data_IF_343885480490
#
_entry.id   IF_343885480490
#
_cell.length_a   1.000
_cell.length_b   1.000
_cell.length_c   1.000
_cell.angle_alpha   90.00
_cell.angle_beta   90.00
_cell.angle_gamma   90.00
#
_symmetry.space_group_name_H-M   'P 1'
#
loop_
_entity.id
_entity.type
_entity.pdbx_description
1 polymer ?
#
# COMPACT_ATOMS: atom_id res chain seq x y z
N UNK A 1 27.07 3.41 0.43
CA UNK A 1 27.81 3.76 1.20
C UNK A 1 27.04 4.99 1.73
N UNK A 2 26.96 6.15 1.25
CA UNK A 2 26.90 7.36 1.71
C UNK A 2 25.41 7.71 2.17
N UNK A 3 24.42 7.07 1.65
CA UNK A 3 22.94 6.79 1.91
C UNK A 3 22.72 6.61 3.45
N UNK A 4 23.26 4.95 3.54
CA UNK A 4 23.49 4.39 5.01
C UNK A 4 24.03 5.51 5.88
N UNK A 5 25.12 6.03 5.43
CA UNK A 5 25.67 7.08 7.06
C UNK A 5 24.39 7.82 7.32
N UNK A 6 24.07 8.55 6.40
CA UNK A 6 22.86 9.64 6.08
C UNK A 6 21.84 9.25 6.83
N UNK A 7 21.08 8.01 6.91
CA UNK A 7 20.15 7.14 7.44
C UNK A 7 20.50 6.76 8.81
N UNK A 8 21.45 6.25 9.14
CA UNK A 8 22.32 6.79 10.50
C UNK A 8 22.14 8.02 11.57
N UNK A 9 22.74 8.75 10.57
CA UNK A 9 22.74 10.48 11.53
C UNK A 9 21.11 11.12 11.42
N UNK A 10 20.32 10.47 10.61
CA UNK A 10 19.21 10.60 11.14
C UNK A 10 18.46 9.58 12.11
N UNK A 11 18.70 8.66 12.02
CA UNK A 11 18.06 7.85 13.35
C UNK A 11 18.54 8.21 14.63
N UNK A 12 20.00 8.65 14.59
CA UNK A 12 20.91 9.57 15.65
C UNK A 12 20.41 10.79 15.91
N UNK A 13 19.62 11.40 15.14
CA UNK A 13 18.93 12.77 15.06
C UNK A 13 17.53 12.42 16.52
N UNK A 14 17.05 11.71 16.64
CA UNK A 14 16.11 10.92 17.46
C UNK A 14 16.80 10.62 18.94
N UNK A 15 15.64 11.57 19.79
CA UNK A 15 15.60 11.72 21.48
C UNK A 15 15.74 9.96 21.83
N UNK A 16 16.68 9.53 22.35
CA UNK A 16 16.78 7.53 22.86
C UNK A 16 15.61 7.15 23.67
N UNK A 17 14.44 8.61 24.44
CA UNK A 17 13.27 7.83 24.57
C UNK A 17 12.66 7.72 23.27
N UNK A 18 12.58 8.44 22.61
CA UNK A 18 11.42 8.37 21.51
C UNK A 18 12.22 7.09 19.96
N UNK A 19 13.62 6.80 20.37
CA UNK A 19 13.92 5.96 19.58
C UNK A 19 13.40 4.32 19.88
N UNK A 20 13.09 4.53 21.24
CA UNK A 20 12.75 3.20 22.27
C UNK A 20 11.22 3.24 21.68
N UNK A 21 10.43 4.36 21.62
CA UNK A 21 9.07 3.58 21.47
C UNK A 21 8.77 3.65 19.84
N UNK A 22 9.47 4.31 19.11
CA UNK A 22 10.06 3.87 17.67
C UNK A 22 9.82 2.31 17.18
N UNK A 23 11.14 1.73 18.02
CA UNK A 23 11.22 0.43 17.78
C UNK A 23 10.27 -0.76 18.14
N UNK A 24 8.99 -0.22 18.90
CA UNK A 24 8.70 -1.14 19.25
C UNK A 24 6.98 -1.35 18.19
N UNK A 25 7.15 0.01 17.25
CA UNK A 25 6.26 -0.16 16.23
C UNK A 25 6.74 -1.12 15.13
N UNK A 26 8.15 -1.09 14.96
CA UNK A 26 8.88 -2.03 13.80
C UNK A 26 9.69 -2.58 14.61
N UNK A 27 8.85 -3.86 14.84
CA UNK A 27 9.38 -5.57 14.82
C UNK A 27 9.47 -6.14 14.28
N UNK A 28 10.71 -5.75 13.44
CA UNK A 28 11.13 -6.81 12.43
C UNK A 28 13.27 -6.83 12.18
N UNK A 29 13.40 -7.58 11.53
CA UNK A 29 14.70 -7.62 10.64
C UNK A 29 14.95 -7.05 9.37
N UNK A 30 15.09 -6.01 8.80
CA UNK A 30 15.01 -6.19 7.54
C UNK A 30 16.50 -6.19 6.91
N UNK A 31 16.54 -6.47 5.79
CA UNK A 31 17.42 -6.82 4.75
C UNK A 31 17.41 -6.20 3.63
N UNK A 32 18.17 -4.96 3.33
CA UNK A 32 18.36 -4.43 2.04
C UNK A 32 19.60 -4.81 0.98
N UNK A 33 19.37 -5.56 -0.18
CA UNK A 33 19.81 -5.73 -1.41
C UNK A 33 20.16 -4.71 -2.24
N UNK A 34 21.34 -3.40 -2.22
CA UNK A 34 20.96 -2.60 -3.26
C UNK A 34 22.07 -3.23 -4.54
N UNK A 35 21.52 -2.84 -5.41
CA UNK A 35 22.32 -3.54 -6.51
C UNK A 35 22.57 -2.55 -7.50
N UNK A 36 23.90 -2.18 -7.38
CA UNK A 36 25.01 -2.16 -8.37
C UNK A 36 24.91 -2.81 -9.54
N UNK A 37 25.34 -2.71 -10.43
CA UNK A 37 26.44 -3.85 -11.32
C UNK A 37 26.72 -4.54 -10.23
N UNK A 38 26.66 -5.92 -10.26
CA UNK A 38 27.74 -6.66 -8.35
C UNK A 38 27.58 -5.72 -7.26
N UNK A 39 26.79 -6.16 -6.31
CA UNK A 39 26.12 -5.89 -4.76
C UNK A 39 26.62 -4.77 -4.22
N UNK A 40 25.80 -4.89 -3.26
CA UNK A 40 25.96 -4.48 -1.71
C UNK A 40 24.41 -5.15 -1.18
N UNK A 41 24.72 -5.67 -0.15
CA UNK A 41 23.30 -5.78 1.34
C UNK A 41 23.70 -4.87 2.40
N UNK A 42 22.99 -4.75 2.95
CA UNK A 42 22.73 -3.77 4.27
C UNK A 42 21.50 -4.14 5.01
N UNK A 43 21.78 -4.16 6.47
CA UNK A 43 21.03 -4.72 7.48
C UNK A 43 20.40 -3.95 8.13
N UNK A 44 19.35 -3.64 8.81
CA UNK A 44 18.62 -2.78 9.77
C UNK A 44 18.20 -4.26 10.96
N UNK A 45 19.12 -3.65 11.87
CA UNK A 45 18.73 -4.15 13.43
C UNK A 45 18.54 -3.68 14.41
N UNK A 46 17.32 -4.64 15.09
CA UNK A 46 17.11 -4.24 16.71
C UNK A 46 16.98 -3.26 17.35
N UNK A 47 18.51 -2.59 17.56
CA UNK A 47 18.89 -1.24 18.02
C UNK A 47 18.68 0.00 17.26
N UNK A 48 18.16 0.25 15.96
CA UNK A 48 17.17 1.10 14.73
C UNK A 48 18.94 1.74 14.81
N UNK A 49 19.83 0.35 14.13
CA UNK A 49 21.23 1.20 13.00
C UNK A 49 21.29 0.08 11.95
N UNK A 50 21.83 1.07 11.08
CA UNK A 50 21.76 -0.01 9.35
C UNK A 50 23.41 -0.21 9.95
N UNK A 51 23.99 -1.61 9.82
CA UNK A 51 25.18 -1.93 9.60
C UNK A 51 25.51 -3.28 8.00
N UNK A 52 26.96 -2.58 7.80
CA UNK A 52 26.91 -3.09 6.30
C UNK A 52 27.33 -4.50 6.12
N UNK A 53 27.02 -5.40 5.74
CA UNK A 53 27.31 -7.17 5.60
C UNK A 53 25.86 -7.90 5.86
N UNK A 54 26.64 -9.37 5.86
CA UNK A 54 25.26 -10.32 5.91
C UNK A 54 24.85 -10.49 7.35
N UNK A 55 23.19 -10.39 7.79
CA UNK A 55 22.69 -10.84 8.93
C UNK A 55 23.43 -12.02 9.43
N UNK A 56 23.44 -12.05 10.73
CA UNK A 56 23.69 -13.43 11.11
C UNK A 56 22.60 -13.81 11.92
N UNK A 57 21.11 -13.29 11.70
CA UNK A 57 20.05 -13.98 12.00
C UNK A 57 19.73 -13.72 10.56
N UNK A 58 17.83 -14.71 10.33
CA UNK A 58 17.16 -15.03 9.78
C UNK A 58 16.46 -13.43 9.48
N UNK A 59 16.44 -12.84 8.31
CA UNK A 59 15.25 -11.91 7.81
C UNK A 59 14.10 -11.89 7.81
N UNK A 60 13.54 -10.90 8.38
CA UNK A 60 11.92 -11.23 8.14
C UNK A 60 11.00 -10.53 6.99
N UNK A 61 12.10 -9.96 6.18
CA UNK A 61 11.76 -9.15 4.97
C UNK A 61 13.18 -8.67 4.63
N UNK A 62 13.25 -9.56 3.25
CA UNK A 62 14.02 -9.33 1.98
C UNK A 62 14.10 -8.17 1.30
N UNK A 63 14.61 -6.70 1.15
CA UNK A 63 14.21 -6.04 0.34
C UNK A 63 15.06 -6.00 -1.45
N UNK A 64 14.96 -6.10 -2.17
CA UNK A 64 15.78 -5.65 -3.62
C UNK A 64 15.77 -4.33 -4.18
N UNK A 65 16.50 -3.60 -4.42
CA UNK A 65 15.88 -1.89 -4.63
C UNK A 65 17.07 -1.82 -6.06
N UNK A 66 17.23 -0.90 -6.67
CA UNK A 66 18.75 0.05 -7.60
C UNK A 66 18.67 1.55 -6.56
N UNK A 67 20.07 1.52 -6.73
CA UNK A 67 20.42 3.17 -6.26
C UNK A 67 19.44 3.82 -6.43
N UNK A 68 18.91 4.03 -7.81
CA UNK A 68 18.11 5.26 -8.43
C UNK A 68 17.03 5.27 -7.47
N UNK A 69 16.41 3.69 -7.42
CA UNK A 69 14.84 3.69 -6.62
C UNK A 69 15.27 4.20 -5.21
N UNK A 70 16.29 3.72 -4.50
CA UNK A 70 16.38 4.02 -2.99
C UNK A 70 16.68 5.58 -2.85
N UNK A 71 17.61 6.19 -3.76
CA UNK A 71 17.56 7.99 -3.77
C UNK A 71 15.58 8.38 -3.98
N UNK A 72 15.10 7.78 -4.80
CA UNK A 72 13.93 8.30 -5.04
C UNK A 72 12.67 7.90 -3.97
N UNK A 73 13.07 6.78 -3.09
CA UNK A 73 12.60 6.55 -1.76
C UNK A 73 12.83 7.52 -0.51
N UNK A 74 14.36 8.05 -0.55
CA UNK A 74 14.35 8.82 0.43
C UNK A 74 14.22 10.39 0.13
N UNK A 75 14.27 10.77 -1.11
CA UNK A 75 14.03 12.23 -1.12
C UNK A 75 12.07 11.98 -0.91
N UNK A 76 11.01 10.92 -1.43
CA UNK A 76 9.85 10.95 -1.37
C UNK A 76 9.44 11.01 -3.00
N UNK A 77 9.91 11.07 -4.02
CA UNK A 77 9.87 11.30 -5.42
C UNK A 77 9.15 9.19 -5.43
N UNK A 78 9.45 8.50 -4.80
CA UNK A 78 8.43 7.28 -4.66
C UNK A 78 8.36 6.65 -3.41
N UNK A 79 7.08 5.95 -2.97
CA UNK A 79 6.79 5.42 -2.34
C UNK A 79 7.11 4.17 -1.99
N UNK A 80 7.18 3.53 -1.06
CA UNK A 80 8.27 2.09 -0.63
C UNK A 80 7.03 1.04 -1.23
N UNK A 81 5.64 1.59 -1.17
CA UNK A 81 4.29 0.58 -1.95
C UNK A 81 4.48 1.04 -3.40
N UNK A 82 4.77 2.28 -4.10
CA UNK A 82 4.56 2.27 -5.63
C UNK A 82 5.70 1.34 -6.06
N UNK A 83 6.82 1.49 -4.98
CA UNK A 83 8.06 1.32 -6.05
C UNK A 83 8.06 -0.72 -5.28
N UNK A 84 7.47 -1.30 -4.39
CA UNK A 84 7.00 -2.40 -4.16
C UNK A 84 6.15 -3.14 -5.51
N UNK A 85 4.98 -3.05 -6.09
CA UNK A 85 4.21 -3.19 -6.79
C UNK A 85 4.22 -2.45 -8.32
N UNK A 86 5.37 -1.76 -8.79
CA UNK A 86 6.27 -1.66 -10.01
C UNK A 86 7.39 -2.21 -9.98
N UNK A 87 7.72 -3.30 -8.66
CA UNK A 87 8.82 -4.51 -9.46
C UNK A 87 10.03 -3.19 -9.02
N UNK A 88 9.92 -2.01 -8.96
CA UNK A 88 11.05 -1.48 -8.42
C UNK A 88 11.90 -1.97 -7.23
N UNK A 89 11.00 -2.54 -6.63
CA UNK A 89 11.17 -3.15 -5.42
C UNK A 89 11.10 -4.70 -4.71
N UNK A 90 12.18 -5.56 -4.94
CA UNK A 90 11.76 -7.31 -4.78
C UNK A 90 11.26 -7.21 -3.33
N UNK A 91 10.29 -7.65 -2.88
CA UNK A 91 9.93 -8.03 -1.52
C UNK A 91 9.84 -9.86 -1.46
N UNK A 92 10.44 -9.93 0.24
CA UNK A 92 10.47 -11.52 0.48
C UNK A 92 10.15 -11.02 1.48
N UNK A 93 8.87 -11.82 1.96
CA UNK A 93 8.36 -11.94 3.07
C UNK A 93 6.67 -11.92 3.01
N UNK A 94 6.52 -11.90 4.71
CA UNK A 94 4.76 -11.60 4.04
C UNK A 94 4.16 -9.99 4.01
N UNK A 95 3.25 -10.08 3.00
CA UNK A 95 3.36 -8.79 2.20
C UNK A 95 1.83 -7.89 3.31
N UNK A 96 2.21 -7.78 3.55
CA UNK A 96 0.93 -6.51 4.56
C UNK A 96 -0.28 -7.94 4.63
N UNK A 97 -0.13 -9.11 4.91
CA UNK A 97 -0.75 -10.55 5.13
C UNK A 97 -0.86 -10.38 6.61
N UNK A 98 -0.29 -9.84 7.53
CA UNK A 98 -0.34 -10.09 8.97
C UNK A 98 -1.05 -8.95 9.50
N UNK A 99 -1.48 -8.00 8.65
CA UNK A 99 -2.39 -6.94 9.43
C UNK A 99 -3.57 -7.76 8.87
N UNK A 100 -4.95 -6.61 10.03
CA UNK A 100 -6.36 -6.70 10.11
C UNK A 100 -6.68 -6.97 8.91
N UNK A 101 -6.08 -6.00 7.37
CA UNK A 101 -6.88 -6.37 6.07
C UNK A 101 -6.49 -7.28 5.23
N UNK A 102 -4.89 -8.17 5.41
CA UNK A 102 -3.92 -9.11 4.67
C UNK A 102 -5.02 -10.11 4.35
N UNK A 103 -4.40 -10.51 3.13
CA UNK A 103 -4.44 -12.11 2.69
C UNK A 103 -3.30 -12.49 2.09
N UNK A 104 -2.79 -13.56 2.55
CA UNK A 104 -1.57 -14.38 2.15
C UNK A 104 -1.69 -15.10 0.17
N UNK A 105 -0.50 -14.35 -0.15
CA UNK A 105 -0.37 -14.46 -1.62
C UNK A 105 -1.62 -13.33 -2.46
N UNK A 106 -1.54 -12.18 -2.24
CA UNK A 106 -2.30 -11.15 -2.68
C UNK A 106 -1.50 -9.66 -2.82
N UNK A 107 -1.21 -9.26 -3.64
CA UNK A 107 -0.90 -8.08 -4.10
C UNK A 107 -1.40 -7.02 -3.43
N UNK A 108 -2.75 -7.05 -4.05
CA UNK A 108 -4.02 -6.22 -3.35
C UNK A 108 -4.25 -5.90 -2.01
N UNK A 109 -3.69 -7.23 -1.03
CA UNK A 109 -3.61 -6.91 0.50
C UNK A 109 -2.63 -6.01 0.82
N UNK A 110 -1.56 -5.27 0.15
CA UNK A 110 -0.74 -4.53 0.38
C UNK A 110 -1.61 -3.10 -0.04
N UNK A 111 -2.49 -2.71 -1.51
CA UNK A 111 -2.63 -1.56 -1.83
C UNK A 111 -3.73 -1.51 -0.61
N UNK A 112 -4.41 -2.46 -0.26
CA UNK A 112 -5.69 -1.72 0.73
C UNK A 112 -5.39 -1.80 2.14
N UNK A 113 -4.20 -1.85 2.75
CA UNK A 113 -3.54 -1.25 4.01
C UNK A 113 -3.32 0.17 3.48
N UNK A 114 -2.58 0.61 2.59
CA UNK A 114 -2.72 2.01 1.92
C UNK A 114 -3.58 2.83 1.83
N UNK A 115 -4.62 2.45 1.39
CA UNK A 115 -6.43 2.90 1.41
C UNK A 115 -6.23 2.98 2.43
N UNK A 116 -6.42 2.14 3.71
CA UNK A 116 -7.13 2.35 4.78
C UNK A 116 -6.21 3.59 5.62
N UNK A 117 -4.95 3.25 5.56
CA UNK A 117 -4.20 4.26 5.96
C UNK A 117 -4.36 5.38 5.68
N UNK A 118 -4.84 5.93 4.23
CA UNK A 118 -4.76 6.77 4.24
C UNK A 118 -5.98 7.85 4.22
N UNK A 119 -7.01 6.95 4.87
CA UNK A 119 -8.49 6.94 5.07
C UNK A 119 -8.65 7.55 6.38
N UNK A 120 -7.58 6.58 7.39
CA UNK A 120 -7.45 7.30 8.38
C UNK A 120 -7.03 8.41 8.94
N UNK A 121 -6.30 8.79 8.27
CA UNK A 121 -5.50 10.22 8.57
C UNK A 121 -6.18 11.43 7.80
N UNK A 122 -7.42 11.28 7.14
CA UNK A 122 -8.71 12.12 6.54
C UNK A 122 -8.57 12.77 7.50
N UNK A 123 -9.39 14.52 7.56
CA UNK A 123 -9.77 14.92 8.32
C UNK A 123 -11.53 14.75 8.38
N UNK A 124 -12.12 15.21 9.32
CA UNK A 124 -13.79 15.10 9.35
C UNK A 124 -14.55 15.66 8.41
N UNK A 125 -13.99 17.24 8.01
CA UNK A 125 -14.31 17.86 6.41
C UNK A 125 -14.05 17.02 5.19
N UNK A 126 -12.68 16.48 5.20
CA UNK A 126 -12.59 15.49 4.53
C UNK A 126 -13.23 14.09 4.18
N UNK A 127 -13.67 13.07 5.14
CA UNK A 127 -14.28 12.16 5.45
C UNK A 127 -15.64 12.34 4.38
N UNK A 128 -16.45 13.58 5.35
CA UNK A 128 -17.80 14.00 4.93
C UNK A 128 -17.73 14.44 3.12
N UNK A 129 -16.74 15.09 2.92
CA UNK A 129 -16.55 15.70 1.43
C UNK A 129 -16.49 14.24 0.37
N UNK A 130 -15.82 13.11 0.91
CA UNK A 130 -15.25 11.83 0.30
C UNK A 130 -17.15 11.10 -0.01
N UNK A 131 -17.61 10.64 1.18
CA UNK A 131 -18.35 10.14 1.68
C UNK A 131 -20.08 11.04 0.85
N UNK A 132 -20.34 12.50 0.89
CA UNK A 132 -21.21 13.27 0.26
C UNK A 132 -20.83 12.92 -1.06
N UNK A 133 -19.53 12.87 -1.68
CA UNK A 133 -19.23 12.42 -3.50
C UNK A 133 -19.85 11.07 -4.00
N UNK A 134 -19.31 9.99 -3.23
CA UNK A 134 -19.77 8.40 -3.84
C UNK A 134 -20.88 8.18 -2.77
N UNK A 135 -21.05 7.77 -1.41
CA UNK A 135 -22.89 7.08 -0.72
C UNK A 135 -22.90 6.08 -1.04
N UNK A 136 -21.79 4.83 -1.03
CA UNK A 136 -22.03 3.62 -0.95
C UNK A 136 -20.78 2.77 -0.45
N UNK A 137 -21.60 1.58 -0.08
CA UNK A 137 -20.73 0.32 0.76
C UNK A 137 -20.78 -0.80 -0.80
N UNK A 138 -19.51 -0.91 -1.20
CA UNK A 138 -18.43 -1.71 -1.73
C UNK A 138 -17.70 -2.75 -1.36
N UNK A 139 -18.11 -3.93 -1.83
CA UNK A 139 -17.44 -5.42 -1.34
C UNK A 139 -16.78 -5.80 -2.84
N UNK A 140 -15.42 -5.65 -2.31
CA UNK A 140 -14.14 -5.91 -3.51
C UNK A 140 -14.16 -7.69 -3.13
N UNK A 141 -14.28 -8.27 -4.17
CA UNK A 141 -13.70 -10.15 -4.77
C UNK A 141 -12.72 -9.85 -5.26
N UNK A 142 -11.79 -10.41 -4.95
CA UNK A 142 -10.25 -10.53 -5.39
C UNK A 142 -9.86 -11.47 -5.47
N UNK A 143 -9.67 -11.77 -6.96
CA UNK A 143 -9.15 -13.56 -6.72
C UNK A 143 -7.68 -13.58 -7.72
N UNK A 144 -6.82 -14.39 -6.97
CA UNK A 144 -5.38 -14.54 -7.01
C UNK A 144 -5.17 -15.22 -8.48
N UNK A 145 -3.99 -15.61 -8.90
CA UNK A 145 -3.67 -16.80 -9.66
C UNK A 145 -3.54 -18.08 -9.20
N UNK A 146 -3.63 -18.52 -7.82
CA UNK A 146 -4.37 -19.43 -7.42
C UNK A 146 -5.63 -19.53 -7.18
N UNK A 147 -6.51 -19.06 -7.57
CA UNK A 147 -8.08 -19.54 -7.59
C UNK A 147 -8.83 -19.40 -5.94
N UNK A 148 -7.62 -18.81 -5.22
CA UNK A 148 -8.51 -17.83 -4.04
C UNK A 148 -8.80 -16.63 -4.34
N UNK A 149 -10.13 -16.28 -3.13
CA UNK A 149 -10.64 -14.84 -2.98
C UNK A 149 -10.31 -14.45 -1.69
N UNK A 150 -10.10 -13.20 -1.75
CA UNK A 150 -9.98 -12.40 -1.13
C UNK A 150 -11.38 -11.52 -0.94
N UNK A 151 -11.82 -11.28 0.30
CA UNK A 151 -12.86 -10.14 0.46
C UNK A 151 -12.74 -8.46 0.80
N UNK A 152 -12.97 -7.74 0.64
CA UNK A 152 -12.86 -6.03 1.43
C UNK A 152 -13.98 -5.54 1.21
N UNK A 153 -13.99 -5.10 1.99
CA UNK A 153 -15.61 -4.32 2.20
C UNK A 153 -15.22 -2.66 2.36
N UNK A 154 -15.41 -1.67 1.82
CA UNK A 154 -15.31 -0.01 1.89
C UNK A 154 -16.84 0.62 2.42
N UNK A 155 -16.81 0.72 3.31
CA UNK A 155 -17.85 1.70 3.54
C UNK A 155 -17.57 3.29 3.15
N UNK A 156 -18.44 3.97 2.14
CA UNK A 156 -18.21 5.17 2.03
C UNK A 156 -19.26 6.39 2.32
N UNK A 157 -20.24 5.71 3.18
CA UNK A 157 -21.69 6.12 3.38
C UNK A 157 -21.93 6.52 4.53
N UNK A 158 -21.42 5.91 5.64
CA UNK A 158 -22.27 5.90 7.01
C UNK A 158 -20.83 6.71 7.82
N UNK A 159 -20.59 8.27 7.45
CA UNK A 159 -20.14 9.40 7.60
C UNK A 159 -18.05 9.16 7.29
N UNK A 160 -17.57 8.39 8.84
CA UNK A 160 -16.26 7.93 8.77
C UNK A 160 -16.15 6.88 7.51
N UNK A 161 -15.29 7.49 6.07
CA UNK A 161 -14.95 6.48 5.56
C UNK A 161 -13.96 5.40 5.54
N UNK A 162 -14.36 4.05 5.56
CA UNK A 162 -13.28 3.18 6.41
C UNK A 162 -13.09 1.77 5.17
N UNK A 163 -12.21 0.49 5.09
CA UNK A 163 -11.53 -0.33 4.23
C UNK A 163 -11.94 -1.35 5.50
N UNK A 164 -12.69 -3.12 5.52
CA UNK A 164 -12.88 -3.86 6.27
C UNK A 164 -12.22 -5.31 6.28
N UNK A 165 -11.69 -6.04 6.22
CA UNK A 165 -11.62 -7.30 5.83
C UNK A 165 -12.77 -7.74 5.61
N UNK A 166 -12.90 -8.94 4.88
CA UNK A 166 -14.58 -9.87 4.12
C UNK A 166 -15.78 -9.07 4.03
N UNK A 167 -16.57 -9.47 4.42
CA UNK A 167 -18.29 -9.09 4.83
C UNK A 167 -17.81 -8.30 6.26
N UNK A 168 -18.82 -7.24 6.32
CA UNK A 168 -19.36 -6.88 7.93
C UNK A 168 -20.80 -7.29 7.72
N UNK A 169 -20.90 -8.06 9.08
CA UNK A 169 -22.02 -8.14 9.57
C UNK A 169 -22.88 -7.22 9.77
N UNK A 170 -24.37 -7.17 9.23
CA UNK A 170 -25.22 -6.16 9.19
C UNK A 170 -25.24 -5.09 8.47
N UNK A 171 -23.83 -4.92 7.29
CA UNK A 171 -23.95 -4.14 6.67
C UNK A 171 -23.36 -4.66 5.07
N UNK A 172 -24.82 -4.69 4.19
CA UNK A 172 -25.22 -4.74 2.60
C UNK A 172 -24.17 -4.22 2.08
N UNK A 173 -23.85 -4.56 1.50
CA UNK A 173 -23.05 -3.71 -0.13
C UNK A 173 -24.25 -3.12 -1.04
N UNK A 174 -23.69 -1.77 -1.29
CA UNK A 174 -24.82 -1.30 -2.34
C UNK A 174 -24.13 -2.02 -3.96
N UNK A 175 -22.92 -2.45 -4.13
CA UNK A 175 -22.21 -2.68 -4.91
C UNK A 175 -21.43 -3.69 -4.90
N UNK A 176 -21.35 -5.15 -5.74
CA UNK A 176 -20.08 -5.94 -5.66
C UNK A 176 -19.57 -5.78 -7.01
N UNK A 177 -17.95 -5.61 -6.71
CA UNK A 177 -16.85 -5.85 -7.55
C UNK A 177 -16.16 -7.03 -7.54
N UNK A 178 -16.19 -7.92 -8.72
CA UNK A 178 -15.48 -9.27 -9.10
C UNK A 178 -14.12 -9.19 -9.98
N UNK A 179 -12.90 -8.99 -9.66
CA UNK A 179 -11.74 -8.82 -10.42
C UNK A 179 -10.87 -9.57 -10.37
N UNK A 180 -9.81 -9.69 -10.90
CA UNK A 180 -8.26 -10.28 -10.96
C UNK A 180 -7.57 -9.81 -9.40
N UNK A 181 -6.44 -10.19 -9.05
CA UNK A 181 -6.15 -9.57 -7.97
C UNK A 181 -4.74 -8.34 -8.65
N UNK A 182 -4.61 -8.66 -9.96
CA UNK A 182 -3.46 -7.74 -10.62
C UNK A 182 -4.64 -6.83 -11.50
N UNK A 183 -5.79 -6.72 -11.88
CA UNK A 183 -6.44 -5.84 -12.26
C UNK A 183 -7.30 -5.17 -11.01
N UNK A 184 -7.10 -5.38 -10.09
CA UNK A 184 -7.30 -4.71 -9.01
C UNK A 184 -5.97 -3.25 -9.10
N UNK A 185 -4.89 -3.67 -8.87
CA UNK A 185 -3.24 -3.45 -8.73
C UNK A 185 -3.66 -2.41 -9.61
N UNK A 186 -4.10 -2.79 -10.92
CA UNK A 186 -3.90 -1.73 -11.96
C UNK A 186 -5.06 -0.80 -11.83
N UNK A 187 -6.05 -1.14 -11.58
CA UNK A 187 -7.28 -0.17 -11.38
C UNK A 187 -6.74 0.89 -9.97
N UNK A 188 -6.52 0.30 -8.99
CA UNK A 188 -6.05 1.27 -8.18
C UNK A 188 -4.40 2.20 -7.92
N UNK A 189 -3.76 1.64 -8.74
CA UNK A 189 -2.17 2.14 -9.61
C UNK A 189 -2.99 3.31 -10.97
N UNK A 190 -4.08 3.28 -11.68
CA UNK A 190 -4.50 4.04 -11.99
C UNK A 190 -3.99 3.56 -13.87
N UNK A 191 -3.20 2.53 -13.90
CA UNK A 191 -2.97 1.84 -15.11
C UNK A 191 -3.67 1.29 -16.31
N UNK A 192 -5.18 1.00 -15.69
CA UNK A 192 -6.27 1.29 -16.24
C UNK A 192 -8.06 2.14 -15.32
N UNK A 193 -8.17 2.22 -16.06
CA UNK A 193 -9.55 2.83 -15.38
C UNK A 193 -10.82 2.18 -15.16
N UNK A 194 -11.80 2.04 -14.31
CA UNK A 194 -13.08 1.36 -14.01
C UNK A 194 -13.99 1.19 -15.26
N UNK A 195 -14.36 2.25 -16.14
CA UNK A 195 -15.11 2.07 -17.36
C UNK A 195 -14.02 0.97 -18.60
N UNK A 196 -13.04 1.12 -18.50
CA UNK A 196 -12.18 0.19 -19.34
C UNK A 196 -12.27 -1.01 -18.91
N UNK A 197 -11.97 -1.00 -17.66
CA UNK A 197 -12.11 -2.52 -16.73
C UNK A 197 -13.45 -3.17 -17.18
N UNK A 198 -14.23 -2.55 -16.90
CA UNK A 198 -16.05 -2.91 -16.95
C UNK A 198 -15.99 -3.58 -18.56
N UNK A 199 -16.05 -2.46 -19.10
CA UNK A 199 -15.93 -2.40 -21.05
C UNK A 199 -15.10 -3.84 -21.63
N UNK A 200 -13.59 -4.17 -21.17
CA UNK A 200 -13.19 -5.13 -20.85
C UNK A 200 -13.38 -6.80 -20.64
N UNK A 201 -14.64 -6.14 -19.73
CA UNK A 201 -14.73 -7.42 -18.94
C UNK A 201 -13.45 -8.17 -17.25
N UNK A 202 -13.11 -7.17 -17.81
CA UNK A 202 -11.97 -7.57 -16.20
C UNK A 202 -12.64 -7.44 -14.96
N UNK A 203 -13.55 -6.62 -15.24
CA UNK A 203 -13.93 -6.25 -13.56
C UNK A 203 -15.58 -6.64 -13.77
N UNK A 204 -16.29 -7.38 -13.09
CA UNK A 204 -17.60 -7.64 -13.24
C UNK A 204 -18.16 -6.82 -11.97
N UNK A 205 -19.50 -5.89 -12.40
CA UNK A 205 -20.48 -5.25 -11.54
C UNK A 205 -21.74 -5.87 -10.95
N UNK A 206 -22.06 -6.01 -9.62
CA UNK A 206 -23.24 -6.52 -9.27
C UNK A 206 -23.74 -5.52 -8.65
N UNK A 207 -24.93 -4.84 -8.24
CA UNK A 207 -26.05 -3.90 -8.02
C UNK A 207 -25.80 -2.44 -8.86
N UNK A 208 -25.17 -1.26 -7.85
CA UNK A 208 -25.39 -0.21 -8.07
C UNK A 208 -24.14 0.24 -8.91
N UNK A 209 -24.33 0.13 -10.53
CA UNK A 209 -23.24 0.45 -11.17
C UNK A 209 -22.70 1.75 -11.30
N UNK A 210 -23.60 2.69 -10.96
CA UNK A 210 -23.36 4.12 -10.78
C UNK A 210 -22.29 4.40 -9.82
N UNK A 211 -22.15 3.60 -8.53
CA UNK A 211 -21.65 3.86 -7.62
C UNK A 211 -20.25 3.65 -8.29
N UNK A 212 -19.53 2.41 -8.85
CA UNK A 212 -18.14 2.02 -9.61
C UNK A 212 -17.72 3.44 -9.88
N UNK A 213 -18.95 4.44 -10.96
CA UNK A 213 -18.14 5.52 -11.68
C UNK A 213 -17.75 6.34 -10.70
N UNK A 214 -18.57 6.59 -9.56
CA UNK A 214 -18.31 7.42 -8.51
C UNK A 214 -17.08 7.18 -7.72
N UNK A 215 -16.58 6.01 -7.30
CA UNK A 215 -15.56 5.30 -6.85
C UNK A 215 -13.96 5.95 -7.89
N UNK A 216 -14.52 5.02 -9.15
CA UNK A 216 -13.45 5.52 -10.18
C UNK A 216 -12.87 6.94 -10.12
N UNK A 217 -13.69 7.66 -10.05
CA UNK A 217 -13.59 9.08 -9.81
C UNK A 217 -12.97 9.73 -8.65
N UNK A 218 -13.02 9.10 -7.81
CA UNK A 218 -12.73 9.32 -6.18
C UNK A 218 -11.64 8.82 -5.93
N UNK A 219 -11.23 7.52 -6.53
CA UNK A 219 -9.62 7.20 -6.83
C UNK A 219 -8.89 8.04 -7.73
N UNK A 220 -9.29 8.60 -8.39
CA UNK A 220 -8.83 9.54 -9.53
C UNK A 220 -8.23 10.44 -8.68
N UNK A 221 -8.60 11.04 -8.01
CA UNK A 221 -8.63 12.65 -7.06
C UNK A 221 -7.86 12.19 -5.96
N UNK A 222 -7.64 10.71 -5.49
CA UNK A 222 -6.99 10.19 -4.37
C UNK A 222 -5.59 9.82 -5.14
N UNK A 223 -5.57 9.12 -6.20
CA UNK A 223 -4.21 8.78 -6.55
C UNK A 223 -3.26 10.02 -6.84
N UNK A 224 -3.68 11.45 -7.09
CA UNK A 224 -2.99 12.60 -7.77
C UNK A 224 -2.61 12.88 -6.34
N UNK A 225 -3.21 12.70 -4.93
CA UNK A 225 -2.80 13.37 -3.53
C UNK A 225 -1.80 12.62 -2.78
N UNK A 226 -1.94 10.86 -2.68
CA UNK A 226 -1.57 10.01 -1.95
C UNK A 226 -0.07 9.43 -2.84
N UNK A 227 0.27 9.88 -3.58
CA UNK A 227 1.58 10.25 -4.22
C UNK A 227 1.95 8.69 -5.03
N UNK A 228 0.65 8.05 -4.81
CA UNK A 228 0.57 6.76 -6.10
C UNK A 228 1.53 7.18 -7.72
N UNK A 229 0.95 8.49 -7.96
CA UNK A 229 1.81 8.60 -8.96
C UNK A 229 2.50 10.45 -8.82
N UNK A 230 2.96 10.79 -7.40
CA UNK A 230 3.46 12.06 -7.77
C UNK A 230 4.74 11.92 -8.27
N UNK A 231 5.11 12.10 -9.47
CA UNK A 231 6.26 12.62 -9.91
C UNK A 231 6.15 14.54 -9.55
N UNK A 232 6.51 15.03 -8.83
CA UNK A 232 6.50 16.49 -7.84
C UNK A 232 4.82 17.09 -7.79
N UNK A 233 4.57 16.84 -6.24
CA UNK A 233 3.63 17.72 -5.91
C UNK A 233 4.55 18.98 -5.48
N UNK A 234 5.93 19.80 -6.19
CA UNK A 234 6.43 21.17 -5.85
C UNK A 234 5.34 22.26 -4.86
N UNK A 235 5.81 21.92 -3.75
CA UNK A 235 5.26 23.58 -3.02
C UNK A 235 6.61 24.12 -2.60
#
# INVERSE_FOLDING_TARGET
>A
DEIFTHLNEALDAFEPAERQELLKQVNGIFEFHICKEEAPTSEVKITGMIKPGPTPLNPDITLFLMDDDMIALAVGDLSGARAFITDHIGLKGPMGSESDLGYDGFESSFLTLQIYEYLQVLTDEEHKAKVAKVKGIFLFNVKNAKGNTAMWMMDMKSGISTMKKGKVEGLKPDIVLEMKDRDFVDLFMGKTNGQKAFMTGRIKVKGAIMLALKLDTMMKDTQEKIGFFGEKAKL
#
